data_IF_710789624446
#
_entry.id   IF_710789624446
#
_cell.length_a   1.000
_cell.length_b   1.000
_cell.length_c   1.000
_cell.angle_alpha   90.00
_cell.angle_beta   90.00
_cell.angle_gamma   90.00
#
_symmetry.space_group_name_H-M   'P 1'
#
loop_
_entity.id
_entity.type
_entity.pdbx_description
1 polymer ?
#
# COMPACT_ATOMS: atom_id res chain seq x y z
N UNK A 1 15.94 -4.12 -1.25
CA UNK A 1 14.82 -4.02 -1.93
C UNK A 1 13.70 -3.44 -1.06
N UNK A 2 13.16 -4.56 0.30
CA UNK A 2 12.54 -4.32 1.26
C UNK A 2 13.28 -2.96 2.19
N UNK A 3 13.67 -2.58 2.59
CA UNK A 3 14.20 -1.23 3.20
C UNK A 3 13.97 -0.38 2.13
N UNK A 4 14.28 -0.16 1.26
CA UNK A 4 13.88 0.75 -0.04
C UNK A 4 12.62 0.85 0.13
N UNK A 5 11.63 0.33 -0.07
CA UNK A 5 10.38 0.35 -0.01
C UNK A 5 9.58 1.11 1.32
N UNK A 6 10.42 0.37 2.39
CA UNK A 6 9.79 0.81 3.68
C UNK A 6 10.51 2.59 3.89
N UNK A 7 11.13 2.92 2.91
CA UNK A 7 11.78 4.15 3.43
C UNK A 7 10.69 5.18 2.33
N UNK A 8 10.47 4.74 1.22
CA UNK A 8 9.43 5.21 0.26
C UNK A 8 8.48 5.17 0.48
N UNK A 9 7.41 4.13 1.50
CA UNK A 9 6.55 4.16 1.92
C UNK A 9 6.13 5.44 2.83
N UNK A 10 7.33 5.22 4.36
CA UNK A 10 7.39 6.44 5.32
C UNK A 10 7.57 7.78 4.82
N UNK A 11 8.21 7.62 3.67
CA UNK A 11 7.96 8.81 3.16
C UNK A 11 7.01 9.50 2.53
N UNK A 12 6.18 8.94 2.11
CA UNK A 12 4.89 9.21 1.44
C UNK A 12 4.79 9.05 0.20
N UNK A 13 6.79 8.40 -0.84
CA UNK A 13 6.65 9.05 -1.93
C UNK A 13 6.16 7.99 -2.49
N UNK A 14 4.75 7.66 -3.19
CA UNK A 14 4.71 6.40 -4.09
C UNK A 14 4.88 6.94 -5.56
N UNK A 15 5.75 7.48 -6.04
CA UNK A 15 6.68 7.48 -7.33
C UNK A 15 7.82 6.57 -7.44
N UNK A 16 8.21 6.55 -6.01
CA UNK A 16 9.32 5.31 -5.49
C UNK A 16 8.31 4.06 -5.29
N UNK A 17 7.46 4.35 -4.76
CA UNK A 17 6.74 2.48 -4.38
C UNK A 17 6.17 2.44 -5.61
N UNK A 18 5.74 3.15 -7.01
CA UNK A 18 5.40 2.65 -8.06
C UNK A 18 6.77 2.10 -9.10
N UNK A 19 7.96 2.47 -8.57
CA UNK A 19 8.75 1.77 -9.31
C UNK A 19 9.76 0.34 -8.83
N UNK A 20 9.29 0.21 -7.16
CA UNK A 20 9.84 -0.82 -6.27
C UNK A 20 8.72 -1.86 -6.91
N UNK A 21 7.48 -1.55 -7.13
CA UNK A 21 5.99 -2.49 -7.16
C UNK A 21 6.40 -3.52 -8.81
N UNK A 22 7.18 -3.18 -9.73
CA UNK A 22 7.90 -3.61 -10.91
C UNK A 22 8.58 -4.50 -10.44
N UNK A 23 9.56 -4.18 -9.45
CA UNK A 23 10.69 -5.10 -9.03
C UNK A 23 10.01 -6.36 -8.45
N UNK A 24 9.09 -5.82 -7.24
CA UNK A 24 8.73 -6.40 -6.51
C UNK A 24 7.84 -7.76 -7.14
N UNK A 25 6.98 -7.20 -8.34
CA UNK A 25 6.51 -8.49 -8.99
C UNK A 25 7.26 -9.67 -9.51
N UNK A 26 8.50 -9.54 -10.44
CA UNK A 26 9.90 -9.63 -10.71
C UNK A 26 10.29 -10.64 -9.79
N UNK A 27 10.40 -10.53 -8.58
CA UNK A 27 10.80 -11.23 -7.10
C UNK A 27 9.86 -12.00 -6.86
N UNK A 28 8.37 -12.23 -6.95
CA UNK A 28 7.35 -12.67 -6.31
C UNK A 28 6.89 -13.60 -7.68
N UNK A 29 7.50 -13.30 -8.78
CA UNK A 29 7.57 -14.43 -10.08
C UNK A 29 8.55 -15.51 -10.15
N UNK A 30 9.72 -14.81 -9.57
CA UNK A 30 10.90 -15.94 -9.20
C UNK A 30 10.90 -16.55 -8.35
N UNK A 31 10.19 -16.16 -7.24
CA UNK A 31 9.95 -16.94 -5.96
C UNK A 31 8.89 -17.90 -5.79
N UNK A 32 7.94 -18.12 -7.38
CA UNK A 32 6.60 -18.99 -7.64
C UNK A 32 5.46 -17.89 -6.87
N UNK A 33 5.76 -17.01 -6.02
CA UNK A 33 4.49 -15.96 -5.26
C UNK A 33 3.74 -15.77 -6.49
N UNK A 34 3.03 -16.67 -7.65
CA UNK A 34 2.40 -16.11 -8.48
C UNK A 34 0.96 -15.20 -8.91
N UNK A 35 0.27 -15.54 -7.29
CA UNK A 35 -0.80 -14.76 -6.86
C UNK A 35 -0.62 -13.73 -6.54
N UNK A 36 0.23 -12.76 -6.05
CA UNK A 36 0.81 -11.33 -5.28
C UNK A 36 1.75 -11.07 -6.70
N UNK A 37 2.71 -11.34 -7.35
CA UNK A 37 3.16 -11.07 -9.15
C UNK A 37 1.44 -10.59 -10.29
N UNK A 38 0.62 -11.53 -10.07
CA UNK A 38 -0.31 -11.68 -10.72
C UNK A 38 -1.52 -9.94 -10.85
N UNK A 39 -1.36 -10.22 -9.18
CA UNK A 39 -2.43 -8.96 -8.35
C UNK A 39 -1.03 -7.34 -9.22
N UNK A 40 0.11 -7.29 -8.68
CA UNK A 40 0.66 -5.99 -8.57
C UNK A 40 0.94 -5.97 -10.37
N UNK A 41 0.91 -6.82 -11.33
CA UNK A 41 0.96 -6.43 -12.56
C UNK A 41 -0.65 -6.16 -13.36
N UNK A 42 -1.26 -6.74 -12.55
CA UNK A 42 -2.40 -6.11 -13.09
C UNK A 42 -2.90 -4.61 -12.74
N UNK A 43 -2.21 -4.72 -11.50
CA UNK A 43 -2.49 -3.25 -10.90
C UNK A 43 -1.61 -1.74 -11.93
N UNK A 44 -0.86 -2.58 -11.94
CA UNK A 44 0.37 -1.62 -12.90
C UNK A 44 -0.26 -1.45 -14.70
N UNK A 45 -0.63 -2.63 -14.92
CA UNK A 45 -1.57 -2.34 -16.19
C UNK A 45 -2.37 -1.64 -16.41
N UNK A 46 -3.35 -1.83 -15.30
CA UNK A 46 -4.76 -0.75 -15.16
C UNK A 46 -4.01 1.08 -15.29
N UNK A 47 -2.71 1.23 -13.80
CA UNK A 47 -2.47 2.46 -13.93
C UNK A 47 -1.86 2.82 -15.26
N UNK A 48 -1.38 2.16 -16.21
CA UNK A 48 -0.67 2.87 -17.71
C UNK A 48 -1.34 2.47 -18.19
N UNK A 49 -2.54 1.68 -18.91
CA UNK A 49 -3.15 1.41 -19.99
C UNK A 49 -4.57 0.98 -19.85
N UNK A 50 -5.65 1.56 -18.37
CA UNK A 50 -6.73 1.25 -18.73
C UNK A 50 -7.59 2.55 -18.03
N UNK A 51 -6.64 2.39 -17.29
CA UNK A 51 -7.47 4.05 -16.51
C UNK A 51 -7.13 5.17 -16.99
N UNK A 52 -7.97 5.77 -17.04
CA UNK A 52 -7.86 7.69 -17.10
C UNK A 52 -6.46 7.92 -15.85
N UNK A 53 -5.96 9.15 -16.42
CA UNK A 53 -4.92 10.14 -15.48
C UNK A 53 -5.71 10.43 -14.53
N UNK A 54 -6.90 10.72 -14.37
CA UNK A 54 -7.18 11.47 -13.00
C UNK A 54 -7.80 10.32 -12.25
N UNK A 55 -8.28 8.81 -12.70
CA UNK A 55 -8.47 7.86 -11.86
C UNK A 55 -6.96 7.17 -11.70
N UNK A 56 -6.18 7.06 -12.09
CA UNK A 56 -4.98 6.88 -11.73
C UNK A 56 -4.49 7.72 -10.91
N UNK A 57 -4.21 8.57 -10.77
CA UNK A 57 -3.98 9.95 -9.57
C UNK A 57 -4.43 9.91 -7.97
N UNK A 58 -5.93 9.65 -8.35
CA UNK A 58 -6.61 9.31 -7.40
C UNK A 58 -6.62 7.75 -6.54
N UNK A 59 -5.70 6.99 -7.18
CA UNK A 59 -5.93 5.74 -6.94
C UNK A 59 -4.15 5.87 -6.34
N UNK A 60 -3.50 6.48 -7.04
CA UNK A 60 -1.76 6.58 -6.34
C UNK A 60 -1.72 7.20 -4.71
N UNK A 61 -2.86 8.86 -4.72
CA UNK A 61 -2.90 9.49 -3.64
C UNK A 61 -3.70 8.61 -2.40
N UNK A 62 -4.52 7.70 -2.74
CA UNK A 62 -4.96 6.42 -1.27
C UNK A 62 -4.42 5.64 -1.45
N UNK A 63 -3.19 5.27 -1.75
CA UNK A 63 -2.57 4.12 -1.44
C UNK A 63 -1.57 4.26 -0.09
N UNK A 64 -1.27 5.31 0.19
CA UNK A 64 0.01 6.25 1.40
C UNK A 64 -0.93 7.13 2.06
N UNK A 65 -1.46 7.16 3.50
CA UNK A 65 -2.09 7.88 4.48
C UNK A 65 -1.02 8.17 5.65
N UNK A 66 -0.50 9.79 5.61
CA UNK A 66 0.30 10.24 6.52
C UNK A 66 -0.49 10.94 7.79
N UNK A 67 -1.17 10.23 8.85
CA UNK A 67 -2.03 10.04 10.07
C UNK A 67 -1.55 11.04 10.97
N UNK A 68 -0.07 11.16 10.77
CA UNK A 68 0.26 11.84 11.79
C UNK A 68 0.56 13.21 11.44
N UNK A 69 0.65 14.69 11.73
CA UNK A 69 0.44 16.02 11.37
C UNK A 69 2.18 15.86 11.93
N UNK A 70 3.11 14.77 11.82
CA UNK A 70 4.36 14.70 12.13
C UNK A 70 5.45 14.77 10.54
N UNK A 71 4.64 14.96 9.75
CA UNK A 71 4.95 15.30 7.94
C UNK A 71 5.60 14.08 7.15
N UNK A 72 6.52 13.88 6.64
CA UNK A 72 7.32 12.66 6.37
C UNK A 72 8.05 12.00 7.37
N UNK A 73 8.05 10.57 7.19
CA UNK A 73 8.84 9.29 7.69
C UNK A 73 7.84 9.09 8.63
N UNK A 74 6.30 9.32 9.12
CA UNK A 74 5.41 8.48 9.70
C UNK A 74 4.43 8.23 8.88
N UNK A 75 4.52 8.01 7.31
CA UNK A 75 3.12 7.21 6.45
C UNK A 75 3.27 5.98 6.59
N UNK A 76 2.53 5.82 6.30
CA UNK A 76 2.16 4.02 6.30
C UNK A 76 0.89 4.00 4.99
N UNK A 77 1.04 2.21 4.30
CA UNK A 77 0.31 2.00 3.19
C UNK A 77 -1.41 1.96 3.90
N UNK A 78 -2.39 2.62 3.50
CA UNK A 78 -3.78 2.36 3.39
C UNK A 78 -4.35 1.27 4.13
N UNK A 79 -3.80 0.10 3.47
CA UNK A 79 -4.36 -1.50 3.94
C UNK A 79 -4.31 -1.42 5.73
N UNK A 80 -2.38 -0.93 5.81
CA UNK A 80 -2.20 -1.13 7.48
C UNK A 80 -3.15 -0.01 8.04
N UNK A 81 -3.26 0.98 7.68
CA UNK A 81 -4.26 1.76 8.26
C UNK A 81 -5.57 1.25 8.87
N UNK A 82 -5.77 1.02 7.69
CA UNK A 82 -7.26 -0.34 7.65
C UNK A 82 -7.06 -1.19 9.11
N UNK A 83 -5.66 -1.82 8.94
CA UNK A 83 -6.18 -3.45 9.62
C UNK A 83 -5.85 -2.61 11.46
N UNK A 84 -5.08 -1.77 11.42
CA UNK A 84 -4.96 -0.62 13.08
C UNK A 84 -6.18 -0.55 13.48
N UNK A 85 -7.07 0.50 12.92
CA UNK A 85 -8.21 0.37 12.91
C UNK A 85 -9.34 -0.73 13.36
N UNK A 86 -9.47 -1.21 12.20
CA UNK A 86 -10.04 -2.44 12.38
C UNK A 86 -9.33 -3.47 13.65
N UNK A 87 -8.24 -3.41 14.33
CA UNK A 87 -7.72 -4.08 15.79
C UNK A 87 -8.35 -3.38 16.67
N UNK A 88 -7.88 -2.18 16.85
CA UNK A 88 -8.73 -0.85 17.66
C UNK A 88 -10.33 -1.47 18.05
N UNK A 89 -10.89 -1.20 17.18
CA UNK A 89 -12.81 -1.52 17.11
C UNK A 89 -12.46 -2.50 17.75
N UNK A 90 -12.44 -4.09 17.22
CA UNK A 90 -12.38 -4.83 17.76
C UNK A 90 -11.71 -5.09 19.48
N UNK A 91 -11.14 -4.09 20.01
CA UNK A 91 -10.45 -4.33 21.23
C UNK A 91 -11.80 -3.63 21.92
N UNK A 92 -11.90 -2.77 21.34
CA UNK A 92 -13.02 -1.16 22.14
C UNK A 92 -14.38 -2.34 22.29
N UNK A 93 -15.24 -3.36 21.17
CA UNK A 93 -15.98 -4.03 21.23
C UNK A 93 -16.15 -5.11 22.33
N UNK A 94 -14.66 -5.89 22.44
CA UNK A 94 -14.78 -6.53 23.34
C UNK A 94 -14.60 -6.23 24.72
N UNK A 95 -13.73 -4.78 25.24
CA UNK A 95 -13.92 -4.47 26.43
C UNK A 95 -15.63 -3.93 27.01
N UNK A 96 -16.62 -3.82 26.03
CA UNK A 96 -17.68 -3.40 25.97
C UNK A 96 -18.83 -4.94 26.55
N UNK A 97 -18.30 -6.06 26.09
CA UNK A 97 -18.78 -7.30 25.97
C UNK A 97 -19.70 -7.65 24.93
N UNK A 98 -19.55 -7.16 23.73
CA UNK A 98 -19.48 -7.11 22.30
C UNK A 98 -18.74 -8.34 21.75
N UNK A 99 -19.15 -9.49 21.28
CA UNK A 99 -18.13 -10.59 20.84
C UNK A 99 -18.28 -10.05 19.35
#
# INVERSE_FOLDING_TARGET
MVVVLVHAISDGDFGRVDVLLCHLALMFRGAGCNKYCTEILHFLHNLKHVWTPEFGDIMRDNMIVCVSELGPGHCMGIDMNIEHIIGYLKTLLRAKGMT
#
